data_IF_043813926782
#
_entry.id   IF_043813926782
#
_cell.length_a   1.000
_cell.length_b   1.000
_cell.length_c   1.000
_cell.angle_alpha   90.00
_cell.angle_beta   90.00
_cell.angle_gamma   90.00
#
_symmetry.space_group_name_H-M   'P 1'
#
loop_
_entity.id
_entity.type
_entity.pdbx_description
1 polymer ?
#
# COMPACT_ATOMS: atom_id res chain seq x y z
N UNK A 1 4.94 -8.12 17.56
CA UNK A 1 4.55 -6.79 17.92
C UNK A 1 3.34 -6.89 18.71
N UNK A 2 3.41 -6.14 19.60
CA UNK A 2 2.18 -5.88 20.73
C UNK A 2 1.12 -4.71 20.12
N UNK A 3 0.04 -5.18 18.97
CA UNK A 3 -0.88 -4.31 18.48
C UNK A 3 -1.67 -3.74 19.32
N UNK A 4 -1.90 -4.26 20.61
CA UNK A 4 -3.06 -3.35 21.74
C UNK A 4 -1.81 -2.06 22.34
N UNK A 5 -0.82 -2.41 22.48
CA UNK A 5 -0.20 -1.21 22.82
C UNK A 5 -0.32 -0.23 21.87
N UNK A 6 -0.18 -0.35 20.39
CA UNK A 6 0.09 0.35 19.49
C UNK A 6 -1.79 1.24 19.14
N UNK A 7 -3.32 0.72 19.64
CA UNK A 7 -4.01 0.79 19.58
C UNK A 7 -4.20 1.86 21.19
N UNK A 8 -3.77 1.54 22.16
CA UNK A 8 -3.62 2.50 23.22
C UNK A 8 -3.12 3.56 22.69
N UNK A 9 -1.91 3.71 21.70
CA UNK A 9 -1.63 5.04 21.84
C UNK A 9 -1.96 5.74 20.60
N UNK A 10 -2.91 4.99 19.60
CA UNK A 10 -3.64 5.58 19.06
C UNK A 10 -4.93 6.22 19.42
N UNK A 11 -5.65 5.45 19.98
CA UNK A 11 -6.61 6.19 21.09
C UNK A 11 -6.68 7.63 21.65
N UNK A 12 -5.53 7.55 22.08
CA UNK A 12 -5.12 9.43 22.20
C UNK A 12 -5.45 10.21 21.54
N UNK A 13 -5.24 9.84 19.63
CA UNK A 13 -5.26 10.56 18.91
C UNK A 13 -6.75 10.83 18.49
N UNK A 14 -7.23 9.84 18.59
CA UNK A 14 -8.60 9.88 17.77
C UNK A 14 -9.76 10.28 18.95
N UNK A 15 -10.93 11.16 17.68
CA UNK A 15 -11.85 11.24 18.98
C UNK A 15 -13.30 10.40 18.26
N UNK A 16 -13.25 9.98 17.37
CA UNK A 16 -14.20 8.62 16.97
C UNK A 16 -13.75 7.77 16.28
N UNK A 17 -14.25 6.71 16.08
CA UNK A 17 -14.13 5.65 15.78
C UNK A 17 -14.26 6.12 14.06
N UNK A 18 -12.42 5.65 13.23
CA UNK A 18 -12.52 5.91 11.89
C UNK A 18 -13.58 4.53 11.05
N UNK A 19 -13.81 5.45 10.47
CA UNK A 19 -14.63 4.80 8.85
C UNK A 19 -13.90 4.07 7.73
N UNK A 20 -12.94 5.06 7.95
CA UNK A 20 -11.79 4.46 6.60
C UNK A 20 -10.06 4.23 7.34
N UNK A 21 -9.74 3.15 7.15
CA UNK A 21 -8.37 3.12 7.79
C UNK A 21 -7.29 2.77 5.98
N UNK A 22 -6.21 3.99 5.85
CA UNK A 22 -5.53 3.83 5.17
C UNK A 22 -4.03 3.02 5.33
N UNK A 23 -3.34 2.50 4.88
CA UNK A 23 -2.19 2.73 4.50
C UNK A 23 -1.44 3.57 3.18
N UNK A 24 -0.36 4.22 3.40
CA UNK A 24 0.29 5.04 2.23
C UNK A 24 1.47 4.39 2.46
N UNK A 25 2.01 4.22 0.94
CA UNK A 25 2.98 3.61 0.14
C UNK A 25 3.87 5.01 0.22
N UNK A 26 5.07 4.30 -0.32
CA UNK A 26 6.58 5.42 -0.64
C UNK A 26 6.26 6.82 -1.60
N UNK A 27 6.49 7.88 -1.04
CA UNK A 27 6.04 9.39 -2.03
C UNK A 27 4.47 9.52 -2.10
N UNK A 28 3.76 8.93 -1.18
CA UNK A 28 2.72 9.03 -0.83
C UNK A 28 1.48 9.84 0.07
N UNK A 29 2.92 10.26 0.94
CA UNK A 29 2.78 11.17 2.13
C UNK A 29 1.69 12.40 1.86
N UNK A 30 1.50 12.90 0.95
CA UNK A 30 0.55 14.34 0.37
C UNK A 30 -0.52 14.29 0.65
N UNK A 31 -1.13 12.89 0.70
CA UNK A 31 -2.38 12.67 1.13
C UNK A 31 -2.72 13.12 2.32
N UNK A 32 -2.24 13.27 3.18
CA UNK A 32 -2.57 13.69 4.85
C UNK A 32 -2.89 15.05 4.66
N UNK A 33 -1.94 15.72 3.65
CA UNK A 33 -2.44 17.12 3.93
C UNK A 33 -4.07 17.29 3.28
N UNK A 34 -4.55 16.81 3.13
CA UNK A 34 -6.20 16.29 2.66
C UNK A 34 -6.99 16.85 3.79
N UNK A 35 -6.86 15.60 4.91
CA UNK A 35 -7.48 15.62 5.87
C UNK A 35 -7.41 16.83 6.86
N UNK A 36 -8.39 17.05 7.37
CA UNK A 36 -9.37 18.64 8.24
C UNK A 36 -8.75 17.88 9.59
N UNK A 37 -8.90 18.59 10.54
CA UNK A 37 -8.07 18.43 12.18
C UNK A 37 -7.22 17.28 12.81
N UNK A 38 -6.03 17.65 11.80
CA UNK A 38 -5.45 16.45 12.09
C UNK A 38 -4.60 16.32 13.24
N UNK A 39 -4.60 14.99 13.34
CA UNK A 39 -4.40 15.12 15.05
C UNK A 39 -2.46 13.61 14.10
N UNK A 40 -1.47 13.63 15.13
CA UNK A 40 -0.83 12.73 14.94
C UNK A 40 0.21 12.08 15.97
N UNK A 41 0.54 11.00 16.03
CA UNK A 41 1.63 10.34 16.62
C UNK A 41 2.41 9.68 16.18
N UNK A 42 4.07 9.97 15.78
CA UNK A 42 4.88 9.05 15.47
C UNK A 42 5.14 7.33 15.70
N UNK A 43 5.55 7.24 14.79
CA UNK A 43 5.89 5.20 15.40
C UNK A 43 7.13 5.52 16.14
N UNK A 44 8.41 6.35 16.28
CA UNK A 44 9.07 6.26 17.43
C UNK A 44 8.34 6.62 18.57
N UNK A 45 7.69 6.96 18.74
CA UNK A 45 6.63 7.34 20.17
C UNK A 45 5.98 6.03 20.99
N UNK A 46 6.00 5.00 19.64
CA UNK A 46 5.40 3.83 19.94
C UNK A 46 6.66 2.97 20.02
N UNK A 47 6.93 2.49 21.20
CA UNK A 47 8.17 1.86 21.05
C UNK A 47 8.22 0.15 20.91
N UNK A 48 7.37 0.15 20.09
CA UNK A 48 7.23 -1.63 19.69
C UNK A 48 7.63 -1.79 17.84
N UNK A 49 7.80 -0.54 17.19
CA UNK A 49 8.77 -0.19 16.06
C UNK A 49 9.79 -0.05 15.98
N UNK A 50 10.58 -1.14 15.36
CA UNK A 50 12.27 -0.61 14.95
C UNK A 50 12.34 1.05 14.27
N UNK A 51 13.31 1.56 15.11
CA UNK A 51 14.09 3.10 14.62
C UNK A 51 14.85 3.09 13.62
N UNK A 52 14.40 2.07 12.10
CA UNK A 52 15.07 2.19 11.12
C UNK A 52 14.24 3.10 10.17
N UNK A 53 15.30 4.33 9.76
CA UNK A 53 14.74 5.49 8.70
C UNK A 53 14.70 4.76 7.46
N UNK A 54 13.72 4.59 6.80
CA UNK A 54 13.78 4.17 5.02
C UNK A 54 13.29 5.50 4.56
N UNK A 55 14.19 6.05 3.05
CA UNK A 55 13.80 7.37 2.71
C UNK A 55 11.99 7.23 1.69
N UNK A 56 11.26 7.81 1.98
CA UNK A 56 9.73 8.22 1.63
C UNK A 56 8.85 7.97 2.31
N UNK A 57 9.31 7.47 3.75
CA UNK A 57 8.09 7.75 4.34
C UNK A 57 8.10 8.48 6.05
N UNK A 58 7.13 8.94 6.28
CA UNK A 58 7.21 9.32 7.89
C UNK A 58 6.60 8.99 8.75
N UNK A 59 6.78 7.28 8.63
CA UNK A 59 6.10 6.71 9.55
C UNK A 59 5.54 7.26 11.12
N UNK A 60 4.32 7.48 10.66
CA UNK A 60 3.63 8.49 11.68
C UNK A 60 1.65 7.60 11.82
N UNK A 61 0.74 7.80 12.72
CA UNK A 61 -0.33 7.31 12.21
C UNK A 61 -0.74 9.11 12.54
N UNK A 62 -1.34 9.63 11.39
CA UNK A 62 -2.77 10.57 11.55
C UNK A 62 -4.33 9.79 11.26
N UNK A 63 -4.75 10.79 11.99
CA UNK A 63 -5.89 10.95 12.41
C UNK A 63 -6.50 12.01 11.86
N UNK A 64 -7.73 12.40 11.18
CA UNK A 64 -8.43 13.49 10.69
C UNK A 64 -10.00 13.28 9.69
N UNK A 65 -10.36 14.07 9.24
CA UNK A 65 -11.37 13.92 8.38
C UNK A 65 -11.56 14.56 6.86
N UNK A 66 -12.04 13.74 6.04
CA UNK A 66 -12.25 14.12 4.62
C UNK A 66 -13.75 13.95 4.47
N UNK A 67 -14.21 15.17 4.47
CA UNK A 67 -15.97 15.43 3.99
C UNK A 67 -16.66 15.17 5.53
N UNK A 68 -16.26 14.75 6.33
CA UNK A 68 -17.05 14.43 8.05
C UNK A 68 -16.74 13.05 7.89
N UNK A 69 -16.00 12.40 7.23
CA UNK A 69 -15.81 10.83 7.32
C UNK A 69 -14.40 10.50 8.08
N UNK A 70 -14.05 10.39 9.17
CA UNK A 70 -13.49 10.20 10.01
C UNK A 70 -12.41 9.05 9.46
N UNK A 71 -10.60 9.24 9.29
CA UNK A 71 -9.83 8.56 8.45
C UNK A 71 -8.68 8.56 9.74
N UNK A 72 -8.10 7.23 9.67
CA UNK A 72 -7.10 6.74 10.65
C UNK A 72 -5.94 6.50 9.38
N UNK A 73 -4.96 7.03 9.15
CA UNK A 73 -4.27 6.64 8.18
C UNK A 73 -2.29 6.79 8.97
N UNK A 74 -2.08 5.19 8.34
CA UNK A 74 -0.59 5.16 8.71
C UNK A 74 0.17 5.72 7.44
N UNK A 75 1.11 6.43 7.93
CA UNK A 75 1.79 7.24 6.63
C UNK A 75 3.01 6.62 7.04
N UNK A 76 3.14 5.88 6.09
CA UNK A 76 4.58 4.76 5.89
C UNK A 76 3.84 3.23 6.65
N UNK A 77 4.54 2.48 6.12
CA UNK A 77 4.32 1.18 6.40
C UNK A 77 6.02 0.18 6.79
N UNK A 78 5.62 -0.83 7.06
CA UNK A 78 6.51 -1.93 7.64
C UNK A 78 7.05 -3.00 6.10
N UNK A 79 8.50 -2.85 6.11
CA UNK A 79 8.84 -4.23 4.74
C UNK A 79 9.35 -5.53 5.70
N UNK A 80 9.11 -6.23 4.36
CA UNK A 80 9.73 -7.88 5.06
C UNK A 80 11.60 -7.72 5.43
N UNK A 81 11.86 -6.91 3.73
CA UNK A 81 13.14 -6.52 4.16
C UNK A 81 13.91 -5.97 5.16
N UNK A 82 13.04 -5.16 5.91
CA UNK A 82 13.53 -4.37 7.08
C UNK A 82 13.95 -5.62 8.29
N UNK A 83 13.66 -6.77 8.39
CA UNK A 83 13.76 -7.77 8.87
C UNK A 83 12.39 -7.58 10.16
N UNK A 84 10.99 -7.47 9.43
CA UNK A 84 10.35 -7.94 9.66
C UNK A 84 9.88 -8.97 9.86
N UNK A 85 9.06 -9.68 10.25
CA UNK A 85 8.38 -11.08 9.87
C UNK A 85 6.84 -10.79 9.45
N UNK A 86 6.34 -11.23 8.08
CA UNK A 86 5.03 -11.61 7.67
C UNK A 86 4.21 -10.89 8.51
N UNK A 87 3.81 -11.68 10.07
CA UNK A 87 2.86 -11.29 10.69
C UNK A 87 3.29 -9.40 11.54
N UNK A 88 4.17 -9.24 11.41
CA UNK A 88 4.77 -8.29 12.13
C UNK A 88 4.16 -6.97 10.72
N UNK A 89 4.74 -7.17 9.73
CA UNK A 89 4.46 -6.27 8.40
C UNK A 89 2.79 -6.26 8.33
N UNK A 90 2.15 -7.21 8.73
CA UNK A 90 0.70 -7.50 8.49
C UNK A 90 -0.04 -6.19 10.27
N UNK A 91 0.84 -6.09 11.17
CA UNK A 91 0.27 -5.38 12.12
C UNK A 91 -0.29 -4.37 12.09
N UNK A 92 -0.20 -3.46 11.19
CA UNK A 92 -1.20 -2.33 10.75
C UNK A 92 -2.30 -2.59 10.49
N UNK A 93 -2.58 -3.57 9.48
CA UNK A 93 -3.95 -4.16 9.34
C UNK A 93 -4.70 -4.50 10.53
N UNK A 94 -4.26 -5.53 11.48
CA UNK A 94 -4.13 -5.84 12.86
C UNK A 94 -5.25 -4.63 13.53
N UNK A 95 -4.39 -3.53 13.86
CA UNK A 95 -4.64 -2.23 14.67
C UNK A 95 -5.76 -1.77 13.47
N UNK A 96 -6.09 -1.83 12.54
CA UNK A 96 -7.18 -1.20 11.80
C UNK A 96 -8.12 -1.92 12.20
N UNK A 97 -8.44 -3.32 12.30
CA UNK A 97 -9.60 -4.60 12.41
C UNK A 97 -9.68 -4.18 13.75
N UNK A 98 -9.35 -3.77 14.92
CA UNK A 98 -9.63 -3.10 16.04
C UNK A 98 -10.98 -2.32 16.27
N UNK A 99 -10.72 -1.33 15.21
CA UNK A 99 -11.60 0.13 15.22
C UNK A 99 -12.98 -1.05 13.89
N UNK A 100 -12.63 -1.83 13.24
CA UNK A 100 -13.96 -2.40 12.48
C UNK A 100 -14.19 -1.39 11.35
N UNK A 101 -12.93 -1.00 10.30
CA UNK A 101 -13.50 0.49 9.75
C UNK A 101 -14.39 -0.42 8.62
N UNK A 102 -15.15 0.84 7.75
CA UNK A 102 -16.13 0.13 6.88
C UNK A 102 -15.32 -0.14 5.28
N UNK A 103 -14.25 0.48 5.70
CA UNK A 103 -13.25 0.16 4.42
C UNK A 103 -11.55 0.83 4.94
N UNK A 104 -11.02 -0.39 4.47
CA UNK A 104 -9.63 -1.02 4.29
C UNK A 104 -8.91 -0.10 3.16
N UNK A 105 -8.12 0.38 2.80
CA UNK A 105 -7.34 1.25 1.83
C UNK A 105 -5.82 0.77 2.18
N UNK A 106 -5.01 0.46 0.98
CA UNK A 106 -3.86 -0.42 1.41
C UNK A 106 -3.11 0.45 -0.09
N UNK A 107 -2.11 2.01 -0.44
CA UNK A 107 -1.24 1.76 -1.48
C UNK A 107 -0.22 1.70 -1.51
N UNK A 108 0.39 1.86 -2.36
CA UNK A 108 1.72 1.61 -2.71
C UNK A 108 2.19 2.07 -3.90
N UNK A 109 3.57 1.86 -4.90
CA UNK A 109 4.58 2.79 -5.65
C UNK A 109 4.96 1.33 -6.06
N UNK A 110 5.21 0.86 -7.33
CA UNK A 110 5.28 -0.06 -8.26
C UNK A 110 5.97 0.48 -9.53
N UNK A 111 6.81 -0.38 -9.98
CA UNK A 111 6.89 -0.63 -11.14
C UNK A 111 5.90 -1.56 -12.51
N UNK A 112 6.06 -0.77 -13.22
CA UNK A 112 5.02 -1.81 -14.51
C UNK A 112 6.35 -2.70 -15.37
N UNK A 113 5.74 -3.90 -15.94
CA UNK A 113 5.81 -4.72 -16.47
C UNK A 113 5.15 -4.41 -17.84
N UNK A 114 3.51 -3.70 -17.94
CA UNK A 114 3.35 -3.84 -19.15
C UNK A 114 3.65 -2.29 -19.85
N UNK A 115 3.95 -2.50 -21.00
CA UNK A 115 4.59 -1.49 -21.93
C UNK A 115 3.48 -0.27 -22.08
N UNK A 116 1.97 -0.88 -22.35
CA UNK A 116 1.10 0.46 -22.46
C UNK A 116 1.01 1.38 -21.17
N UNK A 117 1.49 0.89 -20.16
CA UNK A 117 1.19 1.42 -19.05
C UNK A 117 2.05 2.76 -19.09
N UNK A 118 1.06 4.30 -18.19
CA UNK A 118 2.26 5.17 -18.34
C UNK A 118 2.78 5.48 -17.04
N UNK A 119 4.08 5.69 -16.69
CA UNK A 119 4.24 6.22 -15.11
C UNK A 119 3.18 6.96 -14.85
N UNK A 120 2.60 7.18 -13.70
CA UNK A 120 1.76 8.14 -13.16
C UNK A 120 0.28 7.59 -13.55
N UNK A 121 0.47 6.38 -14.20
CA UNK A 121 -1.02 5.76 -13.89
C UNK A 121 -1.11 4.65 -12.84
N UNK A 122 -2.50 4.22 -12.45
CA UNK A 122 -3.02 4.00 -11.15
C UNK A 122 -3.02 2.07 -11.37
N UNK A 123 -3.21 1.23 -10.84
CA UNK A 123 -3.89 0.12 -10.47
C UNK A 123 -4.05 -0.42 -9.66
N UNK A 124 -5.92 -0.40 -9.76
CA UNK A 124 -6.42 -1.36 -8.36
C UNK A 124 -5.81 -2.80 -9.14
N UNK A 125 -5.42 -3.55 -8.15
CA UNK A 125 -5.26 -5.27 -7.39
C UNK A 125 -6.06 -5.98 -7.88
N UNK A 126 -6.58 -6.80 -8.45
CA UNK A 126 -7.59 -7.70 -8.72
C UNK A 126 -6.72 -9.18 -8.39
N UNK A 127 -5.64 -9.28 -8.52
CA UNK A 127 -4.87 -10.74 -8.18
C UNK A 127 -3.33 -10.30 -7.71
N UNK A 128 -2.94 -11.22 -6.96
CA UNK A 128 -1.49 -11.46 -6.22
C UNK A 128 -0.79 -12.35 -7.07
N UNK A 129 0.42 -12.62 -7.15
CA UNK A 129 1.36 -13.54 -7.99
C UNK A 129 2.25 -13.52 -6.54
N UNK A 130 2.75 -13.87 -5.97
CA UNK A 130 3.78 -14.75 -4.98
C UNK A 130 5.07 -14.97 -5.98
N UNK A 131 5.83 -14.08 -5.79
CA UNK A 131 7.18 -14.64 -6.40
C UNK A 131 8.49 -14.12 -5.41
N UNK A 132 8.11 -14.79 -4.07
CA UNK A 132 8.80 -14.58 -2.85
C UNK A 132 9.40 -15.30 -2.67
N UNK A 133 9.39 -16.59 -2.81
CA UNK A 133 9.63 -18.07 -3.11
C UNK A 133 10.10 -18.60 -1.43
N UNK A 134 9.19 -17.83 -0.67
CA UNK A 134 8.91 -18.18 0.90
C UNK A 134 8.22 -19.32 1.06
N UNK A 135 8.95 -20.53 1.73
CA UNK A 135 8.44 -21.93 1.43
C UNK A 135 7.40 -22.19 2.07
N UNK A 136 6.77 -21.21 3.02
CA UNK A 136 4.83 -21.29 3.67
C UNK A 136 4.00 -21.18 2.79
N UNK A 137 4.38 -20.41 1.47
CA UNK A 137 3.16 -19.71 0.77
C UNK A 137 2.76 -21.20 -0.07
N UNK A 138 1.29 -21.48 0.31
CA UNK A 138 0.74 -22.72 -0.49
C UNK A 138 0.21 -22.36 -1.73
N UNK A 139 0.13 -21.02 -2.08
CA UNK A 139 -0.40 -20.84 -3.44
C UNK A 139 0.34 -19.31 -3.72
N UNK A 140 0.47 -19.61 -5.53
CA UNK A 140 1.64 -18.52 -6.05
C UNK A 140 0.61 -17.43 -6.23
N UNK A 141 -1.22 -17.83 -6.55
CA UNK A 141 -2.00 -16.81 -6.90
C UNK A 141 -3.15 -16.64 -6.02
N UNK A 142 -3.36 -15.22 -5.43
CA UNK A 142 -4.52 -14.96 -4.62
C UNK A 142 -5.39 -13.86 -5.09
N UNK A 143 -6.57 -14.23 -5.10
CA UNK A 143 -7.47 -13.47 -6.29
C UNK A 143 -8.21 -12.39 -4.84
N UNK A 144 -8.17 -11.11 -5.41
CA UNK A 144 -9.48 -9.89 -4.80
C UNK A 144 -10.78 -10.28 -4.85
N UNK A 145 -11.62 -10.59 -3.49
CA UNK A 145 -12.95 -10.23 -4.17
C UNK A 145 -13.56 -8.37 -4.64
N UNK A 146 -12.85 -7.87 -4.32
CA UNK A 146 -13.32 -6.36 -4.18
C UNK A 146 -13.32 -5.88 -5.83
N UNK A 147 -14.84 -5.32 -6.18
CA UNK A 147 -14.35 -5.17 -7.28
C UNK A 147 -14.67 -3.46 -7.60
N UNK A 148 -14.23 -2.72 -7.12
CA UNK A 148 -14.41 -0.94 -7.66
C UNK A 148 -14.71 -1.07 -9.07
N UNK A 149 -15.28 -0.31 -9.59
CA UNK A 149 -15.40 0.34 -10.89
C UNK A 149 -15.46 1.84 -10.89
N UNK A 150 -14.23 2.32 -11.23
CA UNK A 150 -13.92 3.62 -11.16
C UNK A 150 -13.79 4.37 -12.78
N UNK A 151 -14.47 4.85 -13.45
CA UNK A 151 -14.28 5.25 -14.73
C UNK A 151 -13.20 6.65 -15.25
N UNK A 152 -11.71 6.12 -14.91
CA UNK A 152 -10.48 6.80 -14.94
C UNK A 152 -10.02 6.31 -16.21
N UNK A 153 -9.64 6.83 -17.10
CA UNK A 153 -8.67 6.34 -18.49
C UNK A 153 -6.66 6.16 -17.60
N UNK A 154 -6.95 6.48 -16.72
CA UNK A 154 -5.14 6.09 -16.25
C UNK A 154 -5.70 4.79 -15.12
N UNK A 155 -6.59 4.26 -14.96
CA UNK A 155 -6.36 3.39 -13.65
C UNK A 155 -6.76 2.02 -14.57
N UNK A 156 -6.11 1.20 -14.41
CA UNK A 156 -5.90 -0.28 -14.81
C UNK A 156 -6.23 -1.31 -13.57
N UNK A 157 -6.55 -2.39 -14.24
CA UNK A 157 -7.10 -3.57 -13.22
C UNK A 157 -6.13 -4.48 -13.66
N UNK A 158 -5.16 -5.31 -12.32
CA UNK A 158 -4.51 -6.34 -12.87
C UNK A 158 -3.76 -6.75 -12.06
N UNK A 159 -2.93 -7.62 -11.87
CA UNK A 159 -2.07 -8.11 -10.84
C UNK A 159 -0.65 -7.82 -10.26
N UNK A 160 -0.53 -8.24 -9.16
CA UNK A 160 0.71 -7.07 -8.44
C UNK A 160 1.48 -8.36 -8.31
N UNK A 161 2.21 -8.25 -8.67
CA UNK A 161 3.70 -9.03 -8.57
C UNK A 161 4.71 -8.80 -6.82
N UNK A 162 4.40 -9.72 -6.43
CA UNK A 162 5.22 -9.32 -4.79
C UNK A 162 6.77 -9.99 -4.92
N UNK A 163 7.44 -9.51 -4.78
CA UNK A 163 8.97 -9.86 -4.51
C UNK A 163 9.25 -8.86 -3.23
N UNK A 164 10.19 -9.84 -2.48
CA UNK A 164 11.10 -9.83 -1.26
C UNK A 164 11.81 -8.36 -1.22
N UNK A 165 12.33 -7.85 -2.28
CA UNK A 165 13.30 -6.95 -1.75
C UNK A 165 14.39 -7.24 -1.24
N UNK A 166 15.41 -5.98 -0.89
CA UNK A 166 15.54 -4.91 -1.23
C UNK A 166 15.95 -4.51 -2.64
N UNK A 167 16.96 -5.70 -3.12
CA UNK A 167 17.09 -5.54 -4.64
C UNK A 167 16.41 -5.92 -5.41
N UNK A 168 15.90 -4.64 -6.68
CA UNK A 168 15.20 -5.03 -8.01
C UNK A 168 15.47 -5.87 -8.20
N UNK A 169 14.41 -6.32 -9.30
CA UNK A 169 14.77 -7.67 -9.78
C UNK A 169 15.27 -7.38 -11.37
N UNK A 170 15.86 -8.75 -11.44
CA UNK A 170 16.78 -8.71 -12.95
C UNK A 170 16.18 -8.75 -13.96
N UNK A 171 16.39 -8.26 -15.44
CA UNK A 171 15.80 -8.74 -16.55
C UNK A 171 14.73 -10.21 -17.18
N UNK A 172 15.37 -11.53 -16.24
CA UNK A 172 15.20 -12.62 -16.20
C UNK A 172 14.31 -12.75 -15.82
N UNK A 173 13.91 -12.05 -14.46
CA UNK A 173 12.77 -12.23 -13.39
C UNK A 173 12.03 -11.46 -14.07
N UNK A 174 11.90 -10.11 -14.52
CA UNK A 174 10.91 -9.97 -15.14
C UNK A 174 10.36 -10.11 -16.25
N UNK A 175 11.13 -10.92 -17.13
CA UNK A 175 10.51 -11.93 -18.01
C UNK A 175 9.60 -12.93 -18.13
N UNK A 176 10.23 -13.67 -17.14
CA UNK A 176 8.98 -14.80 -16.00
C UNK A 176 7.76 -14.27 -15.25
N UNK A 177 8.06 -13.34 -14.34
CA UNK A 177 7.02 -12.31 -13.99
C UNK A 177 6.15 -11.89 -15.05
N UNK A 178 6.36 -11.33 -16.15
CA UNK A 178 5.28 -11.24 -17.17
C UNK A 178 4.61 -12.39 -18.15
N UNK A 179 5.61 -13.95 -18.14
CA UNK A 179 4.57 -14.95 -18.40
C UNK A 179 4.00 -15.62 -17.56
N UNK A 180 4.33 -15.34 -16.54
CA UNK A 180 3.01 -15.45 -15.34
C UNK A 180 2.20 -14.87 -15.11
N UNK A 181 1.52 -13.65 -15.89
CA UNK A 181 0.71 -12.54 -16.11
C UNK A 181 0.69 -11.61 -15.14
N UNK A 182 1.79 -11.21 -14.27
CA UNK A 182 2.21 -10.04 -13.69
C UNK A 182 1.97 -8.90 -14.33
N UNK A 183 1.53 -7.82 -13.94
CA UNK A 183 1.03 -6.50 -14.68
C UNK A 183 1.88 -5.76 -14.15
N UNK A 184 2.18 -5.17 -12.38
CA UNK A 184 3.37 -4.77 -11.79
C UNK A 184 4.31 -5.71 -10.52
N UNK A 185 5.09 -4.99 -10.16
CA UNK A 185 6.16 -5.81 -8.94
C UNK A 185 6.63 -4.71 -8.40
N UNK A 186 6.30 -4.93 -7.26
CA UNK A 186 6.91 -4.25 -5.68
C UNK A 186 6.91 -5.22 -4.37
N UNK A 187 7.58 -4.58 -3.67
CA UNK A 187 8.45 -5.14 -2.26
C UNK A 187 7.45 -5.16 -1.59
N UNK A 188 6.13 -5.11 -1.55
CA UNK A 188 5.08 -4.44 0.15
C UNK A 188 3.47 -5.28 -0.09
N UNK A 189 2.77 -4.77 0.40
CA UNK A 189 1.51 -5.07 0.36
C UNK A 189 0.91 -6.32 0.50
N UNK A 190 2.25 -7.39 -0.27
CA UNK A 190 1.35 -8.34 -0.16
C UNK A 190 1.33 -9.25 1.66
N UNK A 191 1.86 -8.95 2.25
CA UNK A 191 2.07 -9.62 3.64
C UNK A 191 0.83 -8.50 4.14
N UNK A 192 0.55 -7.52 4.16
CA UNK A 192 -0.60 -6.35 4.63
C UNK A 192 -2.16 -7.58 4.30
N UNK A 193 -1.84 -7.94 2.58
CA UNK A 193 -3.04 -8.50 2.06
C UNK A 193 -3.03 -9.87 2.53
N UNK A 194 -2.13 -10.54 3.24
CA UNK A 194 -2.03 -12.15 3.57
C UNK A 194 -2.92 -11.68 5.14
N UNK A 195 -2.38 -10.64 5.62
CA UNK A 195 -2.82 -10.40 7.34
C UNK A 195 -4.71 -9.84 7.04
N UNK A 196 -4.99 -9.40 6.03
CA UNK A 196 -5.99 -8.86 5.57
C UNK A 196 -7.29 -10.90 5.20
N UNK A 197 -6.30 -11.63 4.38
CA UNK A 197 -6.89 -12.44 3.88
C UNK A 197 -7.40 -13.26 5.21
N UNK A 198 -6.32 -13.26 6.07
CA UNK A 198 -6.32 -14.05 7.54
C UNK A 198 -7.85 -13.78 8.18
N UNK A 199 -7.58 -12.62 8.59
CA UNK A 199 -8.64 -11.72 8.92
C UNK A 199 -10.22 -11.75 8.22
N UNK A 200 -10.07 -12.31 7.19
CA UNK A 200 -11.80 -12.52 6.00
C UNK A 200 -12.14 -10.43 5.81
N UNK A 201 -10.67 -9.63 5.58
CA UNK A 201 -11.26 -8.34 5.32
C UNK A 201 -10.98 -8.12 3.60
N UNK A 202 -11.37 -7.29 3.09
CA UNK A 202 -11.37 -7.07 1.48
C UNK A 202 -10.86 -5.80 1.44
N UNK A 203 -9.78 -5.51 0.97
CA UNK A 203 -9.03 -4.48 1.08
C UNK A 203 -9.15 -3.59 -0.33
N UNK A 204 -8.84 -2.66 -0.47
CA UNK A 204 -8.90 -2.23 -1.82
C UNK A 204 -7.44 -1.65 -1.78
N UNK A 205 -6.59 -2.20 -2.55
CA UNK A 205 -5.42 -1.87 -3.29
C UNK A 205 -4.95 -1.23 -4.26
N UNK A 206 -4.69 0.13 -4.32
CA UNK A 206 -4.22 1.04 -5.49
C UNK A 206 -3.02 1.24 -5.38
N UNK A 207 -2.22 0.75 -6.51
CA UNK A 207 -0.53 1.00 -6.91
C UNK A 207 -0.52 2.35 -7.67
N UNK A 208 0.09 3.39 -7.66
CA UNK A 208 0.81 4.09 -7.89
C UNK A 208 2.17 3.72 -9.38
N UNK A 209 2.10 3.51 -10.56
CA UNK A 209 2.79 3.37 -11.21
C UNK A 209 4.25 4.21 -11.60
N UNK A 210 5.25 3.92 -10.75
CA UNK A 210 6.28 4.89 -10.57
C UNK A 210 7.51 4.83 -11.12
N UNK A 211 7.17 3.89 -12.29
CA UNK A 211 8.40 3.77 -12.81
C UNK A 211 7.88 2.01 -13.58
N UNK A 212 9.08 2.04 -14.99
CA UNK A 212 8.81 0.40 -15.45
C UNK A 212 9.85 -0.27 -15.27
N UNK A 213 9.36 -1.35 -14.84
CA UNK A 213 10.24 -2.52 -13.88
C UNK A 213 12.16 -2.69 -14.31
N UNK A 214 12.20 -2.90 -14.09
CA UNK A 214 13.96 -3.61 -13.85
C UNK A 214 14.05 -4.50 -15.42
N UNK A 215 14.88 -3.62 -16.24
CA UNK A 215 14.97 -4.27 -17.82
C UNK A 215 13.83 -4.15 -18.79
N UNK A 216 13.12 -3.27 -18.82
CA UNK A 216 11.82 -3.03 -19.61
C UNK A 216 12.68 -1.72 -19.89
N UNK A 217 13.45 -0.98 -19.74
CA UNK A 217 13.81 0.39 -20.18
C UNK A 217 15.71 0.34 -20.22
N UNK A 218 16.23 0.47 -21.02
CA UNK A 218 17.92 0.66 -20.70
C UNK A 218 18.28 1.87 -19.60
N UNK A 219 17.37 2.47 -18.56
CA UNK A 219 17.71 2.97 -17.98
C UNK A 219 17.83 1.95 -16.42
N UNK A 220 18.90 1.88 -15.55
CA UNK A 220 18.88 1.42 -14.03
C UNK A 220 17.74 2.24 -13.54
N UNK A 221 16.52 1.20 -12.75
CA UNK A 221 15.77 1.79 -11.74
C UNK A 221 16.70 1.92 -10.43
N UNK A 222 16.15 3.42 -10.11
CA UNK A 222 16.44 3.95 -8.98
C UNK A 222 15.25 4.20 -7.80
N UNK A 223 15.74 3.94 -6.69
CA UNK A 223 14.41 4.61 -5.73
C UNK A 223 14.33 6.02 -6.08
N UNK A 224 15.26 6.83 -5.88
CA UNK A 224 15.10 8.23 -6.26
C UNK A 224 14.07 9.02 -7.10
N UNK A 225 14.32 8.00 -8.37
CA UNK A 225 13.34 8.36 -9.22
C UNK A 225 11.71 7.53 -9.17
N UNK A 226 11.73 7.01 -8.21
CA UNK A 226 10.37 6.50 -7.82
C UNK A 226 9.50 7.54 -6.95
N UNK A 227 10.46 7.83 -5.51
CA UNK A 227 9.55 8.77 -5.26
C UNK A 227 9.61 10.09 -5.78
N UNK A 228 10.45 10.41 -6.69
CA UNK A 228 10.62 11.49 -7.71
C UNK A 228 8.84 11.78 -8.54
N UNK A 229 8.97 10.48 -9.43
CA UNK A 229 7.62 10.18 -10.49
C UNK A 229 6.16 9.88 -9.32
N UNK A 230 6.33 9.19 -8.25
CA UNK A 230 5.64 9.50 -7.51
C UNK A 230 4.87 11.00 -6.84
N UNK A 231 5.31 11.93 -6.74
CA UNK A 231 5.94 13.04 -6.61
C UNK A 231 4.88 13.60 -7.34
N UNK A 232 5.66 13.44 -8.76
CA UNK A 232 4.35 14.27 -10.42
C UNK A 232 2.82 13.67 -10.19
N UNK A 233 2.64 12.43 -9.67
CA UNK A 233 1.86 12.11 -9.91
C UNK A 233 0.76 12.21 -8.62
N UNK A 234 1.37 12.88 -7.64
CA UNK A 234 0.60 13.57 -6.59
C UNK A 234 -0.64 14.10 -6.75
N UNK A 235 -1.50 15.00 -7.79
CA UNK A 235 -2.74 15.30 -8.18
C UNK A 235 -3.52 14.83 -7.95
N UNK A 236 -3.30 13.76 -9.38
CA UNK A 236 -4.18 12.92 -10.14
C UNK A 236 -4.05 11.40 -8.48
N UNK A 237 -3.42 11.51 -7.91
CA UNK A 237 -3.48 10.13 -6.76
C UNK A 237 -3.83 11.10 -5.78
N UNK A 238 -4.29 11.52 -5.39
CA UNK A 238 -4.57 12.74 -3.99
C UNK A 238 -6.60 12.65 -4.44
N UNK A 239 -6.62 13.18 -5.96
CA UNK A 239 -7.91 13.21 -6.23
C UNK A 239 -8.71 11.61 -6.73
N UNK A 240 -8.21 10.09 -7.38
CA UNK A 240 -8.89 9.15 -7.12
C UNK A 240 -8.51 8.72 -5.55
N UNK A 241 -7.58 8.51 -4.92
CA UNK A 241 -7.24 8.10 -3.65
C UNK A 241 -9.11 9.00 -2.34
N UNK A 242 -9.00 10.11 -3.09
CA UNK A 242 -10.21 11.02 -2.34
C UNK A 242 -11.43 10.40 -2.84
N UNK A 243 -12.11 10.05 -4.40
CA UNK A 243 -13.12 9.02 -5.07
C UNK A 243 -13.13 7.83 -4.21
N UNK A 244 -12.43 7.48 -4.19
CA UNK A 244 -11.80 5.89 -3.62
C UNK A 244 -12.48 5.76 -2.16
N UNK A 245 -11.97 7.12 -1.37
CA UNK A 245 -12.40 7.15 0.14
C UNK A 245 -14.26 7.53 0.12
N UNK A 246 -14.23 8.31 -0.99
CA UNK A 246 -16.01 8.39 -0.61
C UNK A 246 -16.68 8.01 -1.44
N UNK A 247 -16.39 6.69 -1.85
CA UNK A 247 -17.13 5.68 -2.73
C UNK A 247 -18.21 5.51 -1.54
N UNK A 248 -19.73 4.99 -1.98
CA UNK A 248 -20.63 4.69 -1.11
C UNK A 248 -20.37 2.54 -1.29
N UNK A 249 -20.08 2.11 0.09
CA UNK A 249 -20.13 0.59 -0.11
C UNK A 249 -21.28 0.62 -0.73
N UNK A 250 -21.58 -0.15 -1.88
CA UNK A 250 -22.59 -1.05 -2.38
C UNK A 250 -22.53 -2.15 -1.57
N UNK A 251 -23.35 -2.27 -0.82
CA UNK A 251 -24.09 -3.18 0.27
C UNK A 251 -24.22 -4.24 -0.66
#
# INVERSE_FOLDING_TARGET
MDYKYIIKKIDQIIDQKPKVCLILGSGLNDFCNQLKNQKKINYSDINCFKKNKIEGHSKEFVFGYINKIPILVANGRLHYYEGYTFEEVGVLIKVFNYYKPSKYIITNSTGTVNKDWSIGDFMITQKFLDFSFIKNNKHRYYYLKNQINIKNKKLHYGTYTYTIGPTYETKTEIEEIKFLGGDVVGMSTFPEYMMCNYLKINPIILSCITNYAAGIESTPVKHSHVINNAKKSKLNFIKLLTEIVLLQNNT
#
